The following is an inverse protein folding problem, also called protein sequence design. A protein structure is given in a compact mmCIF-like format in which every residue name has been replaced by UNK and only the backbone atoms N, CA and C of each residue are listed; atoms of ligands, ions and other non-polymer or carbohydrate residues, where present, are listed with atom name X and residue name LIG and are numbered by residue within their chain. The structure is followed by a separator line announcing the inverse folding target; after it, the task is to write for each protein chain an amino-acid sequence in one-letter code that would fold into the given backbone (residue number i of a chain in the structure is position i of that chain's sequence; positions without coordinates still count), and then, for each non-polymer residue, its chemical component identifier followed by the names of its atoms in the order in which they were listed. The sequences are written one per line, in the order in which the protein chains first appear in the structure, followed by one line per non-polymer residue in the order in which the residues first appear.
data_IF_389528707704
#
_entry.id   IF_389528707704
#
_cell.length_a   1.000
_cell.length_b   1.000
_cell.length_c   1.000
_cell.angle_alpha   90.00
_cell.angle_beta   90.00
_cell.angle_gamma   90.00
#
_symmetry.space_group_name_H-M   'P 1'
#
loop_
_entity.id
_entity.type
_entity.pdbx_description
1 polymer ?
#
# COMPACT_ATOMS: atom_id res chain seq x y z
N UNK A 1 -34.62 -55.11 -12.80
CA UNK A 1 -33.85 -54.98 -14.68
C UNK A 1 -32.44 -54.87 -14.52
N UNK A 2 -31.39 -55.44 -15.11
CA UNK A 2 -30.04 -55.17 -15.50
C UNK A 2 -30.04 -53.84 -15.70
N UNK A 3 -28.62 -53.19 -15.12
CA UNK A 3 -28.60 -51.77 -15.62
C UNK A 3 -27.94 -51.21 -17.77
N UNK A 4 -28.15 -50.39 -17.77
CA UNK A 4 -28.35 -50.47 -19.61
C UNK A 4 -26.85 -50.01 -19.65
N UNK A 5 -25.97 -49.58 -18.65
CA UNK A 5 -24.33 -49.24 -18.76
C UNK A 5 -23.79 -50.44 -18.42
N UNK A 6 -23.64 -50.98 -17.39
CA UNK A 6 -22.65 -52.21 -17.03
C UNK A 6 -23.23 -53.40 -17.58
N UNK A 7 -24.06 -53.60 -17.73
CA UNK A 7 -25.15 -55.07 -17.90
C UNK A 7 -24.69 -55.76 -16.88
N UNK A 8 -24.50 -55.28 -16.08
CA UNK A 8 -23.67 -56.96 -14.57
C UNK A 8 -24.78 -56.16 -13.19
N UNK A 9 -24.87 -55.54 -13.06
CA UNK A 9 -25.40 -55.10 -11.41
C UNK A 9 -27.31 -54.52 -11.94
N UNK A 10 -27.73 -54.78 -10.78
CA UNK A 10 -29.24 -54.89 -10.92
C UNK A 10 -29.33 -53.21 -11.07
N UNK A 11 -30.45 -52.69 -11.78
CA UNK A 11 -30.41 -50.93 -12.22
C UNK A 11 -31.23 -50.88 -10.59
N UNK A 12 -30.88 -49.71 -9.78
CA UNK A 12 -31.21 -48.41 -9.02
C UNK A 12 -31.94 -47.64 -8.76
N UNK A 13 -32.17 -46.80 -10.40
CA UNK A 13 -32.57 -45.78 -10.73
C UNK A 13 -33.78 -45.99 -11.73
N UNK A 14 -34.94 -45.22 -11.82
CA UNK A 14 -35.91 -44.79 -12.55
C UNK A 14 -35.54 -44.58 -14.22
N UNK A 15 -34.35 -44.45 -14.38
CA UNK A 15 -33.59 -44.47 -15.61
C UNK A 15 -33.04 -45.84 -16.44
N UNK A 16 -32.66 -46.72 -14.91
CA UNK A 16 -32.33 -47.88 -15.19
C UNK A 16 -30.58 -47.79 -14.92
N UNK A 17 -30.47 -47.25 -14.92
CA UNK A 17 -28.81 -47.14 -14.00
C UNK A 17 -28.80 -48.12 -12.84
N UNK A 18 -27.87 -48.55 -12.28
CA UNK A 18 -27.00 -48.79 -10.86
C UNK A 18 -26.33 -47.83 -10.37
N UNK A 19 -26.02 -47.60 -9.17
CA UNK A 19 -25.19 -46.94 -8.18
C UNK A 19 -23.98 -47.04 -8.70
N UNK A 20 -23.50 -47.94 -8.98
CA UNK A 20 -21.94 -47.61 -9.18
C UNK A 20 -21.98 -46.54 -10.43
N UNK A 21 -22.29 -46.80 -11.74
CA UNK A 21 -22.74 -46.14 -12.70
C UNK A 21 -23.35 -44.74 -13.25
N UNK A 22 -23.99 -44.71 -11.83
CA UNK A 22 -24.23 -42.88 -11.38
C UNK A 22 -23.24 -42.68 -10.42
N UNK A 23 -22.59 -43.13 -9.83
CA UNK A 23 -21.16 -42.87 -8.98
C UNK A 23 -20.10 -42.08 -9.91
N UNK A 24 -20.00 -43.37 -11.02
CA UNK A 24 -18.78 -43.03 -12.17
C UNK A 24 -19.15 -41.85 -12.95
N UNK A 25 -20.76 -41.84 -13.39
CA UNK A 25 -21.02 -40.91 -14.14
C UNK A 25 -20.74 -39.12 -13.67
N UNK A 26 -20.80 -39.14 -11.43
CA UNK A 26 -20.67 -37.94 -11.20
C UNK A 26 -19.41 -37.76 -11.04
N UNK A 27 -18.61 -38.84 -10.92
CA UNK A 27 -16.74 -38.50 -10.81
C UNK A 27 -16.24 -37.84 -12.56
N UNK A 28 -17.08 -38.57 -13.67
CA UNK A 28 -16.55 -37.82 -14.72
C UNK A 28 -16.93 -36.42 -15.01
N UNK A 29 -17.86 -36.18 -14.29
CA UNK A 29 -18.78 -34.74 -14.54
C UNK A 29 -17.94 -33.63 -13.32
N UNK A 30 -17.69 -34.34 -12.51
CA UNK A 30 -16.25 -33.42 -12.03
C UNK A 30 -15.33 -32.86 -12.72
N UNK A 31 -15.83 -31.28 -13.04
CA UNK A 31 -14.17 -30.60 -13.33
C UNK A 31 -12.92 -31.42 -12.74
N UNK A 32 -12.02 -31.43 -13.27
CA UNK A 32 -10.93 -31.19 -13.20
C UNK A 32 -10.13 -30.61 -11.88
N UNK A 33 -9.67 -31.13 -11.04
CA UNK A 33 -9.11 -30.11 -10.23
C UNK A 33 -8.03 -29.36 -10.55
N UNK A 34 -8.67 -27.69 -10.69
CA UNK A 34 -7.87 -26.94 -11.64
C UNK A 34 -6.32 -27.01 -10.99
N UNK A 35 -5.44 -27.60 -12.41
CA UNK A 35 -4.29 -27.43 -12.35
C UNK A 35 -3.37 -26.22 -11.29
N UNK A 36 -2.73 -26.81 -10.61
CA UNK A 36 -1.85 -25.12 -9.88
C UNK A 36 -1.18 -24.71 -10.97
N UNK A 37 -1.03 -23.46 -11.17
CA UNK A 37 -0.40 -23.18 -11.52
C UNK A 37 -0.03 -23.06 -12.83
N UNK A 38 -0.96 -22.05 -13.99
CA UNK A 38 -0.70 -22.04 -15.40
C UNK A 38 -0.10 -20.22 -15.85
N UNK A 39 0.63 -19.81 -14.29
CA UNK A 39 0.99 -18.40 -14.07
C UNK A 39 2.72 -18.69 -14.34
N UNK A 40 3.22 -17.37 -14.70
CA UNK A 40 4.65 -17.70 -14.51
C UNK A 40 5.40 -18.07 -13.34
N UNK A 41 6.03 -18.92 -13.19
CA UNK A 41 7.06 -19.26 -11.90
C UNK A 41 7.58 -18.06 -11.59
N UNK A 42 6.36 -17.96 -10.46
CA UNK A 42 7.02 -16.82 -9.64
C UNK A 42 7.96 -17.13 -8.86
N UNK A 43 9.05 -16.50 -8.86
CA UNK A 43 10.47 -16.34 -7.83
C UNK A 43 10.98 -15.38 -6.70
N UNK A 44 10.99 -15.99 -5.28
CA UNK A 44 11.16 -14.85 -4.51
C UNK A 44 12.28 -13.84 -4.73
N UNK A 45 12.48 -13.04 -4.48
CA UNK A 45 13.39 -11.47 -4.94
C UNK A 45 13.60 -11.23 -3.79
N UNK A 46 14.93 -10.76 -2.95
CA UNK A 46 15.01 -9.66 -2.15
C UNK A 46 14.35 -8.20 -2.14
N UNK A 47 13.75 -7.93 -0.83
CA UNK A 47 12.94 -6.74 -0.95
C UNK A 47 14.22 -5.38 -0.38
N UNK A 48 15.12 -6.47 0.19
CA UNK A 48 16.19 -5.55 1.17
C UNK A 48 16.85 -4.07 0.79
N UNK A 49 17.08 -4.38 -0.41
CA UNK A 49 17.57 -3.11 -1.04
C UNK A 49 16.53 -2.07 -1.38
N UNK A 50 15.31 -2.41 -2.10
CA UNK A 50 14.41 -1.80 -2.61
C UNK A 50 13.71 -0.99 -0.94
N UNK A 51 13.34 -2.04 -0.21
CA UNK A 51 12.65 -1.30 1.08
C UNK A 51 13.49 -0.51 1.78
N UNK A 52 15.37 -0.54 1.48
CA UNK A 52 16.10 0.50 2.22
C UNK A 52 16.12 2.10 1.25
N UNK A 53 16.20 1.81 0.02
CA UNK A 53 15.99 3.03 -1.15
C UNK A 53 14.39 3.62 -0.42
N UNK A 54 13.14 2.93 -0.32
CA UNK A 54 11.97 3.35 0.02
C UNK A 54 12.36 4.38 1.38
N UNK A 55 12.90 3.79 2.69
CA UNK A 55 12.84 4.14 3.40
C UNK A 55 14.03 5.48 3.49
N UNK A 56 14.69 5.41 2.65
CA UNK A 56 16.11 6.99 2.84
C UNK A 56 15.21 7.87 1.68
N UNK A 57 14.31 7.54 0.79
CA UNK A 57 13.58 8.60 0.22
C UNK A 57 12.30 9.00 0.93
N UNK A 58 11.87 8.16 1.88
CA UNK A 58 10.89 8.90 2.85
C UNK A 58 11.03 9.84 3.69
N UNK A 59 12.79 9.56 3.85
CA UNK A 59 13.41 10.41 4.54
C UNK A 59 13.67 11.58 4.21
N UNK A 60 13.95 11.58 3.20
CA UNK A 60 14.06 12.69 2.33
C UNK A 60 12.61 13.65 2.22
N UNK A 61 11.57 13.09 2.18
CA UNK A 61 10.69 13.52 2.02
C UNK A 61 10.23 14.18 3.28
N UNK A 62 10.43 13.72 4.60
CA UNK A 62 10.67 14.42 5.65
C UNK A 62 11.22 15.34 6.23
N UNK A 63 12.82 15.44 5.22
CA UNK A 63 13.40 16.72 6.09
C UNK A 63 12.94 17.63 4.45
N UNK A 64 12.64 17.61 4.04
CA UNK A 64 11.99 18.64 2.31
C UNK A 64 10.46 19.32 3.22
N UNK A 65 9.71 18.77 3.75
CA UNK A 65 8.48 18.46 4.50
C UNK A 65 8.88 19.47 5.86
N UNK A 66 9.70 19.14 6.26
CA UNK A 66 10.66 20.10 7.74
C UNK A 66 11.02 21.68 7.17
N UNK A 67 11.82 21.46 6.03
CA UNK A 67 12.69 23.02 5.04
C UNK A 67 10.87 23.72 4.86
N UNK A 68 9.98 23.22 4.24
CA UNK A 68 8.05 23.88 4.02
C UNK A 68 7.95 24.22 4.73
N UNK A 69 7.80 23.96 5.94
CA UNK A 69 7.41 24.00 7.83
C UNK A 69 8.11 25.33 7.76
N UNK A 70 9.05 25.20 7.70
CA UNK A 70 10.42 26.05 8.11
C UNK A 70 10.14 27.47 7.10
N UNK A 71 10.18 27.55 5.64
CA UNK A 71 10.00 28.41 4.33
C UNK A 71 8.30 28.70 5.14
N UNK A 72 7.48 28.38 4.96
CA UNK A 72 6.42 28.78 5.48
C UNK A 72 6.46 29.16 7.00
N UNK A 73 7.10 29.69 7.55
CA UNK A 73 7.22 30.70 9.16
C UNK A 73 7.96 31.75 8.17
N UNK A 74 8.79 32.27 7.68
CA UNK A 74 9.09 32.97 6.96
C UNK A 74 8.40 34.07 6.42
N UNK A 75 7.23 32.98 5.29
CA UNK A 75 6.36 33.49 4.73
C UNK A 75 5.21 34.26 5.48
N UNK A 76 5.00 33.45 6.58
CA UNK A 76 4.36 34.53 7.67
C UNK A 76 4.61 35.63 8.28
N UNK A 77 5.87 35.44 8.36
CA UNK A 77 6.55 36.88 9.16
C UNK A 77 6.25 38.46 7.73
N UNK A 78 6.50 37.92 6.89
CA UNK A 78 6.50 38.82 5.86
C UNK A 78 4.80 39.18 5.45
N UNK A 79 4.23 38.06 5.85
CA UNK A 79 2.49 38.19 5.68
C UNK A 79 1.95 39.26 7.08
N UNK A 80 2.68 39.24 8.09
CA UNK A 80 2.36 39.20 9.38
C UNK A 80 2.18 40.95 9.45
N UNK A 81 3.87 41.54 8.89
CA UNK A 81 4.52 42.62 8.82
C UNK A 81 3.20 43.36 7.67
N UNK A 82 3.07 43.06 6.34
CA UNK A 82 2.24 43.40 5.52
C UNK A 82 1.02 43.63 6.59
N UNK A 83 0.16 42.89 7.08
CA UNK A 83 -0.93 42.95 8.25
C UNK A 83 -0.96 44.18 8.49
N UNK A 84 0.04 44.12 9.62
CA UNK A 84 0.33 45.21 10.32
C UNK A 84 0.60 47.17 9.80
N UNK A 85 0.49 46.91 8.92
CA UNK A 85 0.90 48.06 8.04
C UNK A 85 1.95 48.59 7.84
N UNK A 86 3.41 47.62 7.71
CA UNK A 86 4.71 48.08 7.48
C UNK A 86 5.02 47.59 6.23
N UNK A 87 5.48 48.64 5.17
CA UNK A 87 5.53 48.72 3.78
C UNK A 87 6.96 49.93 3.51
N UNK A 88 7.93 48.76 2.38
CA UNK A 88 9.26 49.41 2.01
C UNK A 88 10.14 48.51 1.35
N UNK A 89 10.85 49.20 0.76
CA UNK A 89 11.62 48.73 0.03
C UNK A 89 12.44 46.87 0.66
N UNK A 90 12.60 47.32 2.75
CA UNK A 90 13.06 45.82 2.82
C UNK A 90 12.26 44.94 2.86
N UNK A 91 10.98 45.60 3.25
CA UNK A 91 9.98 44.34 3.29
C UNK A 91 9.53 43.56 2.10
N UNK A 92 10.06 44.43 0.63
CA UNK A 92 9.36 44.04 -0.68
C UNK A 92 10.74 43.00 -1.03
N UNK A 93 12.22 43.32 -0.35
CA UNK A 93 13.22 42.26 -0.09
C UNK A 93 12.80 40.85 0.20
N UNK A 94 12.71 41.07 1.31
CA UNK A 94 12.38 39.70 2.48
C UNK A 94 10.86 38.86 1.99
N UNK A 95 10.03 39.55 1.20
CA UNK A 95 9.22 38.88 0.37
C UNK A 95 9.39 38.13 -0.85
N UNK A 96 10.13 38.74 -1.38
CA UNK A 96 10.81 37.93 -2.82
C UNK A 96 11.63 36.81 -2.41
N UNK A 97 12.74 36.74 -1.17
CA UNK A 97 13.41 35.63 -0.59
C UNK A 97 12.28 35.13 0.14
N UNK A 98 11.32 34.81 1.11
CA UNK A 98 10.37 34.24 1.47
C UNK A 98 9.50 33.31 0.72
N UNK A 99 9.31 34.21 -0.51
CA UNK A 99 8.65 33.35 -1.98
C UNK A 99 9.67 32.49 -2.62
N UNK A 100 10.59 32.96 -3.19
CA UNK A 100 12.04 31.99 -3.60
C UNK A 100 12.02 30.93 -2.51
N UNK A 101 11.89 31.11 -1.35
CA UNK A 101 12.18 29.88 -0.11
C UNK A 101 11.05 28.58 -0.16
N UNK A 102 9.95 29.45 -0.57
CA UNK A 102 8.26 28.77 -0.30
C UNK A 102 7.97 27.69 -1.40
N UNK A 103 8.55 28.44 -2.67
CA UNK A 103 8.46 28.13 -4.18
C UNK A 103 9.52 27.08 -4.33
N UNK A 104 10.37 27.16 -3.49
CA UNK A 104 11.69 26.16 -3.74
C UNK A 104 11.30 25.01 -2.86
N UNK A 105 10.71 25.18 -1.64
CA UNK A 105 10.03 23.81 -0.74
C UNK A 105 9.00 23.12 -1.80
N UNK A 106 8.50 23.54 -2.56
CA UNK A 106 7.20 22.98 -3.35
C UNK A 106 7.62 22.38 -4.35
N UNK A 107 8.79 22.86 -5.22
CA UNK A 107 9.38 22.06 -6.18
C UNK A 107 10.12 20.72 -5.81
N UNK A 108 10.92 20.57 -4.47
CA UNK A 108 11.42 19.83 -3.83
C UNK A 108 10.28 18.89 -3.36
N UNK A 109 9.65 19.07 -2.68
CA UNK A 109 8.15 17.84 -2.48
C UNK A 109 7.85 17.68 -3.12
N UNK A 110 7.66 17.94 -4.70
CA UNK A 110 7.49 17.23 -6.00
C UNK A 110 8.11 16.60 -6.16
N UNK A 111 9.17 16.66 -6.38
CA UNK A 111 10.36 15.94 -6.90
C UNK A 111 10.74 14.37 -6.06
N UNK A 112 10.94 15.09 -4.74
CA UNK A 112 10.98 13.63 -3.45
C UNK A 112 9.48 12.76 -3.61
N UNK A 113 8.39 13.84 -3.81
CA UNK A 113 6.99 12.65 -4.15
C UNK A 113 7.14 11.51 -5.47
N UNK A 114 7.89 11.89 -6.25
CA UNK A 114 7.71 11.96 -7.84
C UNK A 114 8.70 10.57 -7.60
N UNK A 115 9.97 10.73 -7.08
CA UNK A 115 10.81 9.81 -6.66
C UNK A 115 10.49 8.37 -6.09
N UNK A 116 9.95 9.44 -4.43
CA UNK A 116 9.44 8.14 -3.86
C UNK A 116 8.66 7.06 -4.79
N UNK A 117 7.46 7.73 -5.26
CA UNK A 117 6.30 6.98 -6.09
C UNK A 117 7.16 5.82 -6.50
N UNK A 118 7.96 6.18 -7.71
CA UNK A 118 8.56 5.25 -8.15
C UNK A 118 8.90 4.09 -7.56
N UNK A 119 10.54 4.47 -7.00
CA UNK A 119 11.14 3.37 -5.96
C UNK A 119 9.66 2.73 -5.34
N UNK A 120 9.23 3.25 -4.62
CA UNK A 120 7.76 2.50 -3.61
C UNK A 120 7.07 1.71 -4.30
N UNK A 121 6.39 1.85 -5.37
CA UNK A 121 5.92 0.92 -6.51
C UNK A 121 6.71 -0.08 -7.31
N UNK A 122 7.74 -0.02 -7.21
CA UNK A 122 8.98 -1.08 -7.63
C UNK A 122 9.07 -2.07 -6.09
N UNK A 123 9.14 -1.55 -4.85
CA UNK A 123 9.07 -2.37 -3.86
C UNK A 123 8.18 -3.23 -3.71
N UNK A 124 6.44 -2.50 -3.72
CA UNK A 124 5.59 -2.45 -3.76
C UNK A 124 4.90 -3.59 -4.41
N UNK A 125 5.19 -3.59 -5.32
CA UNK A 125 5.32 -4.63 -6.66
C UNK A 125 6.03 -5.71 -5.93
N UNK A 126 7.10 -5.99 -5.94
CA UNK A 126 7.78 -6.80 -5.55
C UNK A 126 7.24 -7.92 -4.25
N UNK A 127 7.24 -6.57 -3.28
CA UNK A 127 6.52 -7.58 -1.77
C UNK A 127 5.38 -8.40 -2.29
N UNK A 128 4.32 -7.50 -3.26
CA UNK A 128 3.33 -8.26 -3.70
C UNK A 128 3.66 -9.70 -4.30
N UNK A 129 4.53 -9.52 -5.03
CA UNK A 129 4.87 -11.08 -6.13
C UNK A 129 5.27 -12.12 -5.05
N UNK A 130 6.44 -11.38 -3.78
CA UNK A 130 6.94 -12.28 -3.24
C UNK A 130 5.97 -12.96 -2.06
N UNK A 131 4.75 -12.28 -1.81
CA UNK A 131 3.65 -12.50 -0.54
C UNK A 131 2.82 -13.21 -1.34
N UNK A 132 2.78 -13.81 -2.84
CA UNK A 132 2.32 -14.58 -3.99
C UNK A 132 2.97 -16.09 -3.56
N UNK A 133 3.76 -16.24 -3.44
CA UNK A 133 4.82 -17.64 -3.00
C UNK A 133 4.55 -17.71 -1.44
N UNK A 134 4.45 -17.39 -0.75
CA UNK A 134 4.20 -16.72 0.55
C UNK A 134 2.52 -17.83 0.39
N UNK A 135 1.59 -16.81 0.38
CA UNK A 135 0.13 -17.68 0.42
C UNK A 135 -0.24 -17.30 -1.18
N UNK A 136 -0.33 -18.19 -2.10
CA UNK A 136 -1.32 -17.74 -3.03
C UNK A 136 -2.79 -17.14 -2.86
N UNK A 137 -3.41 -17.81 -1.93
CA UNK A 137 -4.83 -17.80 -1.84
C UNK A 137 -5.42 -16.85 -0.88
N UNK A 138 -4.34 -15.87 -0.23
CA UNK A 138 -4.86 -14.80 1.22
C UNK A 138 -5.13 -13.49 -0.10
N UNK A 139 -4.69 -13.39 -1.18
CA UNK A 139 -4.74 -12.10 -1.98
C UNK A 139 -6.36 -11.97 -2.54
N UNK A 140 -6.67 -10.77 -2.23
CA UNK A 140 -7.61 -10.45 -3.16
C UNK A 140 -7.93 -9.55 -4.28
N UNK A 141 -7.09 -9.30 -4.69
CA UNK A 141 -6.61 -8.56 -6.20
C UNK A 141 -5.73 -9.23 -7.03
N UNK A 142 -5.90 -9.06 -8.46
CA UNK A 142 -4.63 -9.28 -8.95
C UNK A 142 -3.45 -8.67 -8.92
N UNK A 143 -2.53 -9.03 -9.61
CA UNK A 143 -1.14 -8.47 -9.60
C UNK A 143 -1.28 -7.09 -10.24
N UNK A 144 -2.15 -6.99 -11.41
CA UNK A 144 -1.98 -5.51 -11.65
C UNK A 144 -2.44 -4.71 -11.50
N UNK A 145 -2.96 -4.65 -10.19
CA UNK A 145 -3.96 -3.60 -9.33
C UNK A 145 -2.62 -3.54 -8.19
N UNK A 146 -1.59 -4.04 -8.42
CA UNK A 146 -0.76 -3.26 -7.16
C UNK A 146 -0.22 -1.72 -7.73
N UNK A 147 0.35 -1.69 -8.87
CA UNK A 147 0.65 -0.30 -9.86
C UNK A 147 -0.64 0.05 -10.06
N UNK A 148 -1.68 -0.49 -10.75
CA UNK A 148 -3.01 0.37 -11.46
C UNK A 148 -3.71 0.81 -10.45
N UNK A 149 -4.22 0.35 -9.63
CA UNK A 149 -4.84 1.19 -8.34
C UNK A 149 -3.97 2.72 -7.69
N UNK A 150 -3.28 2.63 -7.92
CA UNK A 150 -2.43 4.20 -7.72
C UNK A 150 -2.50 5.19 -8.89
N UNK A 151 -3.11 4.51 -10.13
CA UNK A 151 -3.32 6.12 -11.38
C UNK A 151 -4.93 6.20 -11.02
N UNK A 152 -5.81 5.30 -10.80
CA UNK A 152 -6.87 5.43 -10.99
C UNK A 152 -7.04 6.20 -10.07
N UNK A 153 -8.32 7.78 -10.22
CA UNK A 153 -8.37 8.27 -8.93
C UNK A 153 -9.39 7.64 -7.63
N UNK A 154 -10.44 6.96 -8.07
CA UNK A 154 -11.49 6.39 -7.22
C UNK A 154 -10.55 4.94 -6.37
N UNK A 155 -9.98 4.37 -7.13
CA UNK A 155 -9.66 3.05 -6.49
C UNK A 155 -8.71 3.57 -5.92
N UNK A 156 -7.90 4.61 -6.03
CA UNK A 156 -6.35 4.84 -5.21
C UNK A 156 -6.83 4.83 -3.76
N UNK A 157 -8.49 5.41 -3.21
CA UNK A 157 -8.65 6.05 -2.47
C UNK A 157 -8.56 4.20 -1.16
N UNK A 158 -8.78 2.61 -1.65
CA UNK A 158 -8.81 1.43 -0.84
C UNK A 158 -8.14 0.49 -1.42
N UNK A 159 -7.93 0.18 -3.06
CA UNK A 159 -7.35 -0.70 -3.18
C UNK A 159 -5.68 -0.96 -2.52
N UNK A 160 -4.83 0.53 -2.88
CA UNK A 160 -3.38 0.08 -1.90
C UNK A 160 -3.34 -0.12 -0.91
N UNK A 161 -4.34 0.16 0.09
CA UNK A 161 -4.62 -0.28 1.47
C UNK A 161 -4.69 -1.71 1.74
N UNK A 162 -5.94 -2.15 0.77
CA UNK A 162 -6.71 -3.47 0.55
C UNK A 162 -5.42 -4.61 0.61
N UNK A 163 -4.63 -4.07 -0.51
CA UNK A 163 -3.01 -5.38 -1.14
C UNK A 163 -2.17 -4.75 -0.35
N UNK A 164 -1.75 -3.94 0.68
CA UNK A 164 -0.96 -4.13 1.65
C UNK A 164 -1.38 -4.70 2.85
N UNK A 165 -2.56 -4.75 3.15
CA UNK A 165 -3.04 -5.86 4.11
C UNK A 165 -2.79 -7.33 3.86
N UNK A 166 -3.58 -7.50 2.54
CA UNK A 166 -3.51 -9.12 1.49
C UNK A 166 -1.70 -9.53 1.63
N UNK A 167 -0.64 -8.15 1.33
CA UNK A 167 0.57 -8.91 1.73
C UNK A 167 0.93 -9.07 2.98
N UNK A 168 0.61 -8.19 3.73
CA UNK A 168 1.20 -8.08 5.56
C UNK A 168 0.85 -9.75 5.81
N UNK A 169 -0.54 -10.24 5.78
CA UNK A 169 -1.17 -11.11 6.41
C UNK A 169 -0.63 -12.63 5.42
N UNK A 170 -0.07 -12.33 3.99
CA UNK A 170 0.81 -13.61 3.79
C UNK A 170 1.95 -13.67 3.83
N UNK A 171 2.71 -12.47 4.51
CA UNK A 171 4.22 -11.97 5.37
C UNK A 171 4.29 -12.41 6.65
N UNK A 172 3.10 -12.95 7.42
CA UNK A 172 3.01 -12.82 8.60
C UNK A 172 3.13 -14.29 8.78
N UNK A 173 2.91 -14.89 10.20
CA UNK A 173 3.52 -16.12 10.64
C UNK A 173 2.15 -16.83 11.05
N UNK A 174 1.72 -17.96 10.22
CA UNK A 174 0.50 -18.50 10.02
C UNK A 174 0.11 -19.29 11.42
N UNK A 175 1.44 -19.88 11.96
CA UNK A 175 1.35 -20.33 13.46
C UNK A 175 0.83 -19.46 14.40
N UNK A 176 0.86 -18.34 14.60
CA UNK A 176 0.92 -17.64 15.75
C UNK A 176 -0.81 -17.32 16.11
N UNK A 177 -1.42 -17.16 14.55
CA UNK A 177 -2.96 -16.61 14.30
C UNK A 177 -4.15 -18.06 14.16
N UNK A 178 -3.25 -19.49 14.20
CA UNK A 178 -4.15 -20.51 14.63
C UNK A 178 -4.52 -20.69 15.97
N UNK A 179 -3.74 -20.55 16.58
CA UNK A 179 -3.04 -20.48 18.56
C UNK A 179 -4.35 -19.24 19.13
N UNK A 180 -4.44 -18.30 18.40
CA UNK A 180 -5.58 -16.96 18.26
C UNK A 180 -6.47 -16.33 17.34
N UNK A 181 -7.26 -17.21 17.12
CA UNK A 181 -8.08 -16.87 15.40
C UNK A 181 -8.49 -15.52 16.00
N UNK A 182 -8.72 -14.78 16.86
CA UNK A 182 -9.46 -13.17 16.81
C UNK A 182 -7.93 -12.10 17.14
N UNK A 183 -7.08 -12.70 17.31
CA UNK A 183 -5.40 -11.70 17.12
C UNK A 183 -5.08 -11.51 15.10
N UNK A 184 -5.88 -11.86 14.66
CA UNK A 184 -5.41 -11.44 13.11
C UNK A 184 -5.56 -9.62 13.48
N UNK A 185 -4.27 -8.99 13.57
CA UNK A 185 -3.96 -8.11 13.84
C UNK A 185 -4.15 -7.36 12.79
N UNK A 186 -5.04 -6.77 12.27
CA UNK A 186 -5.50 -5.80 11.33
C UNK A 186 -4.09 -4.88 11.27
N UNK A 187 -3.30 -4.52 10.96
CA UNK A 187 -1.99 -3.79 11.07
C UNK A 187 -2.30 -2.24 11.82
N UNK A 188 -2.96 -1.66 12.18
CA UNK A 188 -3.17 -0.82 12.90
C UNK A 188 -2.41 0.11 12.07
N UNK A 189 -1.05 -0.08 11.95
CA UNK A 189 0.18 0.29 11.29
C UNK A 189 -0.28 1.01 9.89
N UNK A 190 -0.89 0.25 9.32
CA UNK A 190 -1.19 0.39 8.13
C UNK A 190 -2.45 1.20 7.66
N UNK A 191 -3.63 1.00 8.78
CA UNK A 191 -4.72 1.96 8.69
C UNK A 191 -4.01 3.33 8.91
N UNK A 192 -3.12 3.38 10.39
CA UNK A 192 -2.77 5.13 10.43
C UNK A 192 -1.69 5.55 9.74
N UNK A 193 -1.17 5.00 8.96
CA UNK A 193 -0.14 5.52 8.02
C UNK A 193 -0.99 5.88 6.57
N UNK A 194 -2.50 5.07 6.19
CA UNK A 194 -2.67 4.90 5.08
C UNK A 194 -4.07 6.24 5.51
N UNK A 195 -4.76 6.17 6.75
CA UNK A 195 -5.70 7.33 7.05
C UNK A 195 -4.81 8.69 6.90
N UNK A 196 -3.71 8.61 7.69
CA UNK A 196 -2.90 9.92 7.49
C UNK A 196 -2.78 10.96 6.31
N UNK A 197 -1.93 9.46 5.71
CA UNK A 197 -1.79 10.39 4.34
C UNK A 197 -2.91 10.59 3.05
N UNK A 198 -3.96 9.97 3.45
CA UNK A 198 -5.27 10.69 2.55
C UNK A 198 -5.21 11.61 3.36
N UNK A 199 -5.47 12.22 4.37
CA UNK A 199 -5.52 13.18 5.32
C UNK A 199 -4.57 14.42 4.79
N UNK A 200 -3.42 14.16 4.69
CA UNK A 200 -2.63 14.88 4.48
C UNK A 200 -2.61 15.59 2.96
N UNK A 201 -3.16 14.68 2.01
CA UNK A 201 -3.04 15.12 0.56
C UNK A 201 -4.41 15.54 0.03
N UNK A 202 -5.56 15.89 1.09
CA UNK A 202 -6.49 16.29 0.93
C UNK A 202 -6.46 17.75 1.80
N UNK A 203 -5.96 17.92 2.84
CA UNK A 203 -5.30 18.96 3.57
C UNK A 203 -5.00 19.73 2.50
N UNK A 204 -3.32 19.21 2.04
CA UNK A 204 -2.64 20.44 1.05
C UNK A 204 -3.26 20.48 -0.37
N UNK A 205 -4.26 19.89 -0.82
CA UNK A 205 -5.03 20.69 -1.85
C UNK A 205 -5.45 21.43 -1.44
N UNK A 206 -6.52 21.80 -0.57
CA UNK A 206 -7.35 22.52 -0.39
C UNK A 206 -6.23 23.57 0.38
N UNK A 207 -5.41 23.39 0.87
CA UNK A 207 -4.86 24.44 1.36
C UNK A 207 -4.22 25.37 0.12
N UNK A 208 -3.53 24.49 -0.67
CA UNK A 208 -2.78 25.16 -2.12
C UNK A 208 -3.52 25.74 -3.12
N UNK A 209 -4.75 25.46 -3.27
CA UNK A 209 -6.02 25.91 -3.70
C UNK A 209 -6.45 27.22 -3.16
N UNK A 210 -6.33 27.17 -1.64
CA UNK A 210 -6.92 28.23 -1.17
C UNK A 210 -5.25 29.15 -1.77
N UNK A 211 -4.29 28.46 -0.95
CA UNK A 211 -3.37 29.60 -1.72
C UNK A 211 -2.97 30.35 -2.61
N UNK A 212 -3.66 29.86 -3.58
CA UNK A 212 -3.27 29.77 -5.04
C UNK A 212 -4.14 30.82 -5.44
N UNK A 213 -5.38 31.19 -4.60
CA UNK A 213 -6.16 32.10 -5.02
C UNK A 213 -6.55 33.23 -4.21
N UNK A 214 -5.36 33.10 -3.10
CA UNK A 214 -4.94 34.68 -2.02
C UNK A 214 -4.56 35.47 -2.94
N UNK A 215 -4.85 36.57 -2.85
CA UNK A 215 -4.42 37.92 -3.20
C UNK A 215 -3.90 38.80 -1.85
N UNK A 216 -4.58 38.39 -0.37
CA UNK A 216 -4.99 39.27 0.14
C UNK A 216 -4.14 38.81 1.87
N UNK A 217 -3.19 39.27 2.27
CA UNK A 217 -2.06 38.99 3.19
C UNK A 217 -2.86 37.70 4.37
N UNK A 218 -4.26 38.63 4.94
CA UNK A 218 -4.67 37.16 5.76
C UNK A 218 -5.31 36.33 5.26
N UNK A 219 -5.71 36.09 3.56
CA UNK A 219 -5.83 34.82 3.41
C UNK A 219 -4.67 34.17 2.71
N UNK A 220 -3.09 34.64 2.76
CA UNK A 220 -2.71 34.35 2.51
C UNK A 220 -2.02 33.50 3.62
N UNK A 221 -1.99 34.14 4.58
CA UNK A 221 -2.02 33.63 6.03
C UNK A 221 -2.28 32.22 6.55
N UNK A 222 -3.99 32.38 6.31
CA UNK A 222 -5.23 31.50 6.62
C UNK A 222 -4.81 30.28 5.95
N UNK A 223 -4.61 30.69 4.34
CA UNK A 223 -3.53 29.13 3.29
C UNK A 223 -2.57 28.38 4.27
N UNK A 224 -1.38 29.39 4.34
CA UNK A 224 -0.08 28.83 5.03
C UNK A 224 -0.37 28.41 6.33
N UNK A 225 -1.39 27.97 6.91
CA UNK A 225 -2.08 27.39 8.17
C UNK A 225 -2.55 26.23 7.55
N UNK A 226 -2.96 26.08 6.55
CA UNK A 226 -3.47 25.09 6.23
C UNK A 226 -2.43 23.50 5.38
N UNK A 227 -1.69 24.46 5.23
CA UNK A 227 -0.29 23.72 4.18
C UNK A 227 0.89 23.22 5.26
N UNK A 228 0.87 24.27 6.62
CA UNK A 228 1.73 23.66 7.50
C UNK A 228 1.33 22.85 8.05
N UNK A 229 -0.35 22.50 8.99
CA UNK A 229 -1.04 21.57 9.16
C UNK A 229 -1.03 19.98 8.28
N UNK A 230 -0.79 20.32 6.78
CA UNK A 230 -0.79 18.79 6.01
C UNK A 230 0.83 18.39 6.25
N UNK A 231 1.77 19.69 5.62
CA UNK A 231 3.09 19.19 5.85
C UNK A 231 3.17 18.53 7.37
N UNK A 232 2.47 18.82 8.11
CA UNK A 232 3.03 18.28 9.50
C UNK A 232 2.15 16.42 9.84
N UNK A 233 1.58 16.56 9.29
CA UNK A 233 0.55 15.54 9.00
C UNK A 233 1.19 14.61 7.69
N UNK A 234 1.92 15.07 6.61
CA UNK A 234 2.33 14.32 5.90
C UNK A 234 4.23 13.61 6.71
N UNK A 235 4.32 14.26 7.17
CA UNK A 235 5.26 14.05 8.05
C UNK A 235 5.25 12.86 8.97
N UNK A 236 4.36 13.25 9.54
CA UNK A 236 3.81 11.98 10.42
C UNK A 236 3.49 10.62 9.40
N UNK A 237 2.72 11.10 8.68
CA UNK A 237 2.56 9.66 7.83
C UNK A 237 3.57 9.01 6.93
N UNK A 238 4.52 9.98 6.54
CA UNK A 238 5.93 9.20 6.22
C UNK A 238 6.63 8.29 7.37
N UNK A 239 6.68 9.07 8.66
CA UNK A 239 7.64 8.13 9.66
C UNK A 239 6.96 6.75 9.49
N UNK A 240 5.20 6.92 9.25
CA UNK A 240 4.77 5.74 9.61
C UNK A 240 4.37 4.86 8.39
N UNK A 241 4.77 5.64 7.18
CA UNK A 241 5.38 4.79 6.16
C UNK A 241 6.51 3.88 5.96
N UNK A 242 7.74 4.48 7.09
CA UNK A 242 9.27 3.83 7.00
C UNK A 242 9.18 2.47 7.82
N UNK A 243 8.08 2.94 8.84
CA UNK A 243 7.49 1.80 9.84
C UNK A 243 7.02 0.51 9.27
N UNK A 244 6.00 0.70 8.10
CA UNK A 244 5.63 -0.42 7.50
C UNK A 244 6.33 -0.83 6.66
N UNK A 245 7.18 0.04 5.82
CA UNK A 245 8.07 -0.41 4.67
C UNK A 245 9.03 -1.62 5.59
N UNK A 246 10.13 -0.86 6.53
CA UNK A 246 10.58 -2.10 7.18
C UNK A 246 10.37 -3.11 8.01
N UNK A 247 8.84 -2.90 8.30
CA UNK A 247 8.35 -4.16 9.19
C UNK A 247 8.35 -5.06 8.30
N UNK A 248 7.87 -4.97 7.02
CA UNK A 248 7.27 -5.41 6.36
C UNK A 248 8.42 -6.72 5.59
N UNK A 249 9.62 -5.42 4.90
CA UNK A 249 10.45 -5.90 4.15
C UNK A 249 11.04 -6.84 5.17
N UNK A 250 11.34 -6.84 6.42
CA UNK A 250 11.84 -7.69 8.09
C UNK A 250 11.50 -8.93 7.68
N UNK A 251 9.79 -9.11 7.61
CA UNK A 251 8.98 -9.92 7.63
C UNK A 251 9.16 -11.03 6.52
N UNK A 252 9.27 -10.35 5.18
CA UNK A 252 9.82 -11.10 4.20
C UNK A 252 11.15 -11.62 3.86
N UNK A 253 11.92 -11.06 4.33
CA UNK A 253 13.72 -11.02 4.30
C UNK A 253 13.70 -12.58 5.34
N UNK A 254 12.96 -12.10 6.71
CA UNK A 254 13.23 -13.50 7.78
C UNK A 254 12.23 -14.74 7.24
N UNK A 255 11.46 -14.74 7.02
CA UNK A 255 10.36 -15.92 6.10
C UNK A 255 10.95 -16.11 4.90
N UNK A 256 11.82 -15.81 3.77
CA UNK A 256 12.32 -15.92 2.86
C UNK A 256 13.88 -17.59 3.34
N UNK A 257 14.64 -16.64 4.62
CA UNK A 257 15.41 -16.90 4.92
C UNK A 257 15.30 -18.27 5.85
N UNK A 258 14.13 -18.53 6.53
CA UNK A 258 13.30 -19.42 7.29
C UNK A 258 13.27 -21.20 6.49
N UNK A 259 12.87 -21.15 4.92
CA UNK A 259 12.93 -21.91 4.24
C UNK A 259 11.20 -22.54 4.19
N UNK A 260 10.61 -23.22 3.56
CA UNK A 260 9.53 -23.72 3.59
C UNK A 260 9.65 -23.93 5.05
N UNK A 261 8.49 -24.07 5.73
CA UNK A 261 8.26 -24.63 6.66
C UNK A 261 8.21 -25.87 6.81
N UNK A 262 8.74 -26.77 7.79
CA UNK A 262 8.29 -28.22 8.23
C UNK A 262 6.65 -28.78 7.48
N UNK A 263 6.32 -29.28 7.07
CA UNK A 263 5.11 -29.83 7.10
C UNK A 263 4.67 -30.84 8.10
N UNK A 264 4.05 -30.41 9.44
CA UNK A 264 3.58 -31.59 10.45
C UNK A 264 2.97 -32.76 10.03
N UNK A 265 3.42 -34.00 9.80
CA UNK A 265 3.09 -35.02 9.39
C UNK A 265 3.18 -35.80 8.05
N UNK A 266 4.25 -34.74 7.56
CA UNK A 266 4.68 -35.86 6.21
C UNK A 266 5.12 -37.30 6.61
N UNK A 267 4.30 -38.21 6.55
CA UNK A 267 4.93 -39.87 5.98
C UNK A 267 5.66 -39.90 5.06
N UNK A 268 6.87 -40.78 4.71
CA UNK A 268 7.59 -40.92 3.32
C UNK A 268 6.42 -42.01 3.25
N UNK A 269 6.44 -41.60 1.42
CA UNK A 269 5.94 -42.76 0.32
C UNK A 269 7.26 -43.17 -0.14
N UNK A 270 7.30 -44.20 0.73
CA UNK A 270 8.15 -45.70 0.50
C UNK A 270 7.06 -46.51 -0.88
#
# INVERSE_FOLDING_TARGET
MLCKECQSNTATTSEGLCDGCVTAAAYAAAPPPARPGSGPATWLRSPVGLGRAVMALLGVVIAVDLYALWAATAMRGVMNDLISGEYGEDIELDAEHADTLYASAGGLQLVALLATCVVFLVWFHRVRVNAEVFDPHVHSKSRGWTVGSWFVPVVNLWFPRRIAIDIWDASGDRSKSLEAPGERETPWLINAWWALWLVSITAGRLAGQRYSDAEEPEKINSALTGMMVSDALDVVAAVLAILFVHRLTRMQDEKARSGPGAVPGGLPLG
#
